data_IF_880761976703
#
_entry.id   IF_880761976703
#
_cell.length_a   1.000
_cell.length_b   1.000
_cell.length_c   1.000
_cell.angle_alpha   90.00
_cell.angle_beta   90.00
_cell.angle_gamma   90.00
#
_symmetry.space_group_name_H-M   'P 1'
#
loop_
_entity.id
_entity.type
_entity.pdbx_description
1 polymer ?
#
# COMPACT_ATOMS: atom_id res chain seq x y z
N UNK A 1 -5.59 -23.86 -1.62
CA UNK A 1 -5.05 -22.62 -0.86
C UNK A 1 -4.14 -22.05 -1.77
N UNK A 2 -4.47 -20.90 -2.10
CA UNK A 2 -3.48 -20.05 -2.45
C UNK A 2 -2.99 -18.89 -1.52
N UNK A 3 -1.18 -19.11 -0.83
CA UNK A 3 -0.91 -18.57 0.16
C UNK A 3 -0.73 -17.01 -0.43
N UNK A 4 -1.28 -16.08 0.08
CA UNK A 4 -1.01 -14.67 -0.30
C UNK A 4 0.24 -14.19 0.04
N UNK A 5 1.31 -13.81 -0.52
CA UNK A 5 2.65 -13.29 -0.11
C UNK A 5 2.89 -11.95 0.45
N UNK A 6 2.93 -11.70 1.99
CA UNK A 6 3.42 -10.97 3.04
C UNK A 6 3.91 -10.02 2.54
N UNK A 7 4.08 -9.35 2.33
CA UNK A 7 5.01 -7.99 2.10
C UNK A 7 4.92 -6.92 2.82
N UNK A 8 5.90 -6.08 3.05
CA UNK A 8 6.56 -4.85 4.04
C UNK A 8 6.97 -3.98 3.05
N UNK A 9 6.26 -2.79 3.11
CA UNK A 9 6.41 -1.83 2.05
C UNK A 9 7.60 -0.45 2.64
N UNK A 10 8.73 0.11 2.51
CA UNK A 10 9.41 0.71 2.93
C UNK A 10 9.32 1.62 2.19
N UNK A 11 9.50 3.05 2.48
CA UNK A 11 9.36 4.37 1.60
C UNK A 11 7.91 4.06 0.60
N UNK A 12 7.20 4.06 1.01
CA UNK A 12 5.66 3.89 0.42
C UNK A 12 4.95 5.16 0.01
N UNK A 13 6.13 6.38 0.12
CA UNK A 13 5.81 7.60 -0.12
C UNK A 13 6.47 7.99 -1.34
N UNK A 14 7.23 7.36 -1.20
CA UNK A 14 8.89 7.87 -2.42
C UNK A 14 7.91 6.74 -4.14
N UNK A 15 8.50 7.67 -4.91
CA UNK A 15 7.35 7.28 -6.29
C UNK A 15 7.64 5.75 -6.66
N UNK A 16 8.98 4.69 -5.96
CA UNK A 16 8.81 3.44 -6.27
C UNK A 16 7.44 2.65 -4.78
N UNK A 17 7.65 3.24 -3.71
CA UNK A 17 6.57 2.89 -2.93
C UNK A 17 5.07 3.28 -3.48
N UNK A 18 4.70 4.11 -4.49
CA UNK A 18 3.60 4.50 -4.63
C UNK A 18 3.54 3.33 -6.19
N UNK A 19 3.88 3.41 -6.80
CA UNK A 19 3.87 2.56 -8.46
C UNK A 19 3.60 1.13 -7.64
N UNK A 20 4.46 0.77 -6.38
CA UNK A 20 4.62 -0.70 -5.61
C UNK A 20 3.28 -0.57 -4.92
N UNK A 21 2.36 -0.01 -4.96
CA UNK A 21 0.87 0.02 -4.13
C UNK A 21 -0.58 -0.36 -5.15
N UNK A 22 0.15 0.30 -6.85
CA UNK A 22 -0.69 0.26 -7.59
C UNK A 22 -0.85 -1.38 -8.30
N UNK A 23 0.83 -1.98 -7.89
CA UNK A 23 1.25 -3.45 -8.73
C UNK A 23 0.04 -4.07 -7.76
N UNK A 24 0.47 -4.02 -6.60
CA UNK A 24 0.18 -4.67 -5.72
C UNK A 24 -2.10 -4.68 -5.54
N UNK A 25 -2.44 -3.63 -6.00
CA UNK A 25 -3.81 -3.30 -6.11
C UNK A 25 -4.40 -4.06 -7.06
N UNK A 26 -3.65 -4.33 -8.32
CA UNK A 26 -3.83 -4.77 -9.74
C UNK A 26 -3.74 -6.81 -9.63
N UNK A 27 -3.09 -7.17 -8.18
CA UNK A 27 -2.70 -8.39 -7.79
C UNK A 27 -3.47 -8.83 -6.72
N UNK A 28 -4.16 -8.75 -5.64
CA UNK A 28 -4.50 -8.82 -4.54
C UNK A 28 -4.96 -10.06 -4.43
N UNK A 29 -4.74 -11.17 -5.49
CA UNK A 29 -4.91 -12.26 -5.39
C UNK A 29 -3.26 -13.08 -4.91
N UNK A 30 -2.21 -12.57 -5.11
CA UNK A 30 -0.89 -12.79 -5.04
C UNK A 30 -0.51 -12.33 -3.79
N UNK A 31 -0.64 -11.17 -3.28
CA UNK A 31 0.09 -10.18 -2.33
C UNK A 31 -0.75 -9.30 -1.44
N UNK A 32 -0.32 -9.45 -0.40
CA UNK A 32 -1.07 -8.20 0.64
C UNK A 32 0.08 -7.40 1.40
N UNK A 33 -0.03 -6.77 1.02
CA UNK A 33 0.70 -5.50 2.60
C UNK A 33 0.15 -5.86 3.80
N UNK A 34 1.12 -6.33 4.62
CA UNK A 34 0.84 -6.09 5.93
C UNK A 34 1.33 -4.77 6.62
N UNK A 35 2.82 -4.23 6.17
CA UNK A 35 3.13 -2.92 6.78
C UNK A 35 3.60 -1.91 5.60
N UNK A 36 3.34 -0.74 5.82
CA UNK A 36 3.37 0.58 4.96
C UNK A 36 4.86 1.29 6.18
N UNK A 37 5.72 1.29 5.70
CA UNK A 37 6.93 2.67 6.33
C UNK A 37 6.69 3.83 5.44
N UNK A 38 7.09 4.59 5.65
CA UNK A 38 7.61 5.93 5.32
C UNK A 38 8.38 6.86 6.07
N UNK A 39 9.63 7.03 5.13
CA UNK A 39 11.17 7.80 5.49
C UNK A 39 10.40 9.19 6.00
N UNK A 40 9.50 9.76 5.34
CA UNK A 40 9.11 10.95 5.49
C UNK A 40 7.73 11.78 5.22
N UNK A 41 6.80 11.97 5.58
CA UNK A 41 5.35 12.69 5.89
C UNK A 41 4.41 12.00 6.21
N UNK A 42 4.09 11.77 7.98
CA UNK A 42 3.55 11.29 8.95
C UNK A 42 1.76 11.68 7.56
N UNK A 43 1.83 12.83 7.58
CA UNK A 43 0.29 13.11 6.94
C UNK A 43 0.30 12.78 5.30
N UNK A 44 0.99 12.64 4.68
CA UNK A 44 0.90 11.50 2.99
C UNK A 44 0.53 10.30 4.20
N UNK A 45 0.77 9.42 4.72
CA UNK A 45 0.11 8.37 4.66
C UNK A 45 -0.97 8.67 5.30
N UNK A 46 -1.27 9.71 6.42
CA UNK A 46 -2.53 9.81 6.83
C UNK A 46 -3.83 9.79 5.60
N UNK A 47 -3.72 10.44 4.99
CA UNK A 47 -4.32 10.78 3.13
C UNK A 47 -4.26 9.81 2.82
N UNK A 48 -3.58 8.73 2.31
CA UNK A 48 -3.24 7.38 2.06
C UNK A 48 -4.69 6.29 2.30
N UNK A 49 -4.34 6.33 3.66
CA UNK A 49 -5.12 5.43 4.92
C UNK A 49 -6.52 5.88 4.70
N UNK A 50 -7.17 7.20 4.82
CA UNK A 50 -8.23 8.07 4.86
C UNK A 50 -8.69 7.99 3.27
N UNK A 51 -7.99 7.97 2.51
CA UNK A 51 -8.66 8.12 1.13
C UNK A 51 -9.21 6.63 0.40
N UNK A 52 -8.01 5.65 1.11
CA UNK A 52 -8.93 4.43 0.93
C UNK A 52 -10.27 3.98 1.22
N UNK A 53 -10.85 5.25 2.27
CA UNK A 53 -12.33 4.58 3.34
C UNK A 53 -13.57 5.04 1.94
N UNK A 54 -13.09 6.02 1.55
CA UNK A 54 -13.80 7.17 0.54
C UNK A 54 -14.03 6.86 -1.38
N UNK A 55 -13.32 5.61 -0.93
CA UNK A 55 -14.10 5.13 -2.99
C UNK A 55 -14.64 4.35 -2.99
N UNK A 56 -15.76 3.94 -1.89
CA UNK A 56 -17.13 3.01 -2.34
C UNK A 56 -18.51 4.02 -2.14
N UNK A 57 -19.06 4.69 -2.91
CA UNK A 57 -20.32 5.04 -3.15
C UNK A 57 -20.16 5.60 -4.40
#
# INVERSE_FOLDING_TARGET
MTRDENIALLGSTGSIGTQTLDVVRASQDKFNIEVLAAGSSIDAIRNKLLNSAHQQS
#
